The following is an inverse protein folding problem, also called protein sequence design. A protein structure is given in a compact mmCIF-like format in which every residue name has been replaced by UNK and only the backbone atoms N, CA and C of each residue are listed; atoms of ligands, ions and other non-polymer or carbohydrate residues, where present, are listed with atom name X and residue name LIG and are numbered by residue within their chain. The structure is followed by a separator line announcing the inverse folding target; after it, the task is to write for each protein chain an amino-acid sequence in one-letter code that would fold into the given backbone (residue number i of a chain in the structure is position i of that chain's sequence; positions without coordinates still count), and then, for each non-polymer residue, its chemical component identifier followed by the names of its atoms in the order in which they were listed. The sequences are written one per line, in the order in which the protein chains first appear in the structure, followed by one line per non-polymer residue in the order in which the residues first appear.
data_IF_202430816561
#
_entry.id   IF_202430816561
#
_cell.length_a   1.000
_cell.length_b   1.000
_cell.length_c   1.000
_cell.angle_alpha   90.00
_cell.angle_beta   90.00
_cell.angle_gamma   90.00
#
_symmetry.space_group_name_H-M   'P 1'
#
loop_
_entity.id
_entity.type
_entity.pdbx_description
1 polymer ?
#
# COMPACT_ATOMS: atom_id res chain seq x y z
N UNK A 1 -17.23 -13.31 -24.89
CA UNK A 1 -16.33 -13.94 -24.06
C UNK A 1 -17.35 -14.30 -22.76
N UNK A 2 -17.38 -15.80 -22.28
CA UNK A 2 -17.72 -16.68 -21.68
C UNK A 2 -17.84 -16.17 -20.70
N UNK A 3 -19.16 -15.96 -19.86
CA UNK A 3 -19.15 -15.51 -18.31
C UNK A 3 -17.79 -15.87 -17.33
N UNK A 4 -18.00 -17.21 -17.58
CA UNK A 4 -16.79 -17.69 -16.80
C UNK A 4 -14.88 -17.29 -17.03
N UNK A 5 -14.86 -16.51 -18.11
CA UNK A 5 -13.73 -15.84 -18.22
C UNK A 5 -13.85 -14.63 -18.08
N UNK A 6 -14.90 -14.30 -17.58
CA UNK A 6 -15.15 -12.51 -16.82
C UNK A 6 -14.75 -12.88 -15.55
N UNK A 7 -15.56 -13.81 -15.19
CA UNK A 7 -14.97 -14.38 -13.29
C UNK A 7 -13.88 -14.80 -13.19
N UNK A 8 -12.93 -15.56 -14.05
CA UNK A 8 -11.60 -15.47 -13.83
C UNK A 8 -10.87 -14.30 -13.46
N UNK A 9 -10.98 -13.52 -14.35
CA UNK A 9 -9.99 -12.20 -14.77
C UNK A 9 -10.57 -11.18 -13.41
N UNK A 10 -12.04 -11.11 -12.98
CA UNK A 10 -11.98 -10.27 -11.77
C UNK A 10 -11.13 -11.04 -10.82
N UNK A 11 -11.74 -12.55 -10.68
CA UNK A 11 -10.48 -12.70 -9.26
C UNK A 11 -9.42 -12.66 -9.45
N UNK A 12 -8.79 -12.96 -10.67
CA UNK A 12 -7.10 -12.38 -11.27
C UNK A 12 -6.83 -11.19 -10.32
N UNK A 13 -7.94 -10.69 -10.68
CA UNK A 13 -7.39 -8.96 -10.90
C UNK A 13 -7.79 -8.63 -8.95
N UNK A 14 -8.50 -8.89 -8.53
CA UNK A 14 -9.03 -8.26 -6.94
C UNK A 14 -8.11 -9.09 -5.91
N UNK A 15 -7.79 -10.37 -6.33
CA UNK A 15 -7.44 -11.10 -5.33
C UNK A 15 -5.91 -11.56 -5.21
N UNK A 16 -5.31 -11.27 -6.29
CA UNK A 16 -3.81 -11.89 -7.03
C UNK A 16 -3.18 -10.46 -6.92
N UNK A 17 -3.66 -9.52 -7.82
CA UNK A 17 -2.59 -8.49 -8.61
C UNK A 17 -2.87 -7.56 -7.44
N UNK A 18 -4.21 -7.01 -6.70
CA UNK A 18 -4.06 -5.94 -6.52
C UNK A 18 -3.25 -6.42 -4.79
N UNK A 19 -2.99 -7.47 -4.38
CA UNK A 19 -2.05 -7.94 -2.88
C UNK A 19 -0.91 -7.86 -3.35
N UNK A 20 -0.53 -8.28 -4.52
CA UNK A 20 0.80 -8.59 -5.33
C UNK A 20 1.40 -6.97 -5.42
N UNK A 21 0.14 -6.49 -5.94
CA UNK A 21 0.99 -5.18 -5.95
C UNK A 21 1.43 -4.34 -4.76
N UNK A 22 0.60 -4.44 -4.08
CA UNK A 22 1.15 -4.13 -2.75
C UNK A 22 2.08 -4.16 -2.19
N UNK A 23 2.79 -5.66 -2.15
CA UNK A 23 3.93 -5.60 -1.86
C UNK A 23 5.10 -5.24 -2.55
N UNK A 24 4.54 -5.29 -3.51
CA UNK A 24 5.76 -4.43 -5.16
C UNK A 24 6.09 -3.06 -4.20
N UNK A 25 5.18 -2.18 -3.88
CA UNK A 25 4.91 -0.99 -3.52
C UNK A 25 5.85 -0.81 -1.88
N UNK A 26 5.17 -1.82 -1.40
CA UNK A 26 5.90 -1.71 0.32
C UNK A 26 7.09 -1.90 0.01
N UNK A 27 7.66 -2.70 -1.02
CA UNK A 27 8.62 -3.17 -0.68
C UNK A 27 9.92 -2.08 -1.46
N UNK A 28 9.30 -1.45 -2.39
CA UNK A 28 9.86 -0.32 -3.34
C UNK A 28 10.03 1.14 -2.72
N UNK A 29 8.94 1.18 -1.50
CA UNK A 29 8.51 2.55 -0.48
C UNK A 29 10.06 2.23 0.43
N UNK A 30 10.12 1.07 1.08
CA UNK A 30 11.40 0.34 2.17
C UNK A 30 12.89 1.08 1.83
N UNK A 31 12.74 0.29 0.37
CA UNK A 31 13.93 0.49 -0.32
C UNK A 31 14.57 1.53 -0.39
N UNK A 32 13.53 2.41 -0.86
CA UNK A 32 13.86 4.21 -0.57
C UNK A 32 13.97 4.90 0.31
N UNK A 33 13.39 4.54 1.47
CA UNK A 33 13.52 4.74 2.84
C UNK A 33 15.04 4.23 3.28
N UNK A 34 15.34 2.86 3.11
CA UNK A 34 16.60 1.97 4.03
C UNK A 34 17.96 2.89 3.38
N UNK A 35 17.42 3.82 1.85
CA UNK A 35 18.58 4.58 1.54
C UNK A 35 18.75 5.67 1.88
N UNK A 36 17.67 6.50 2.26
CA UNK A 36 17.79 6.99 2.96
C UNK A 36 17.98 7.64 4.47
N UNK A 37 17.24 7.11 5.19
CA UNK A 37 17.25 6.89 6.57
C UNK A 37 18.63 6.67 7.27
N UNK A 38 19.56 6.92 6.97
CA UNK A 38 21.18 7.56 7.53
C UNK A 38 21.35 6.05 8.33
N UNK A 39 20.91 6.00 9.58
CA UNK A 39 21.63 5.47 10.91
C UNK A 39 20.45 4.59 11.61
N UNK A 40 19.15 4.88 11.20
CA UNK A 40 17.81 4.28 11.55
C UNK A 40 17.75 2.82 11.20
N UNK A 41 17.31 2.26 11.89
CA UNK A 41 17.39 0.31 12.14
C UNK A 41 16.13 0.22 11.21
N UNK A 42 16.70 -1.30 10.69
CA UNK A 42 15.48 -1.67 9.50
C UNK A 42 14.31 -1.77 9.89
N UNK A 43 14.27 -2.16 11.10
CA UNK A 43 12.64 -2.13 12.08
C UNK A 43 11.88 -0.84 11.70
N UNK A 44 12.49 0.03 12.34
CA UNK A 44 11.88 1.42 12.07
C UNK A 44 11.59 1.99 10.78
N UNK A 45 12.34 1.88 9.38
CA UNK A 45 12.25 1.69 8.60
C UNK A 45 10.67 0.90 7.90
N UNK A 46 10.81 -0.18 8.05
CA UNK A 46 9.73 -0.97 7.38
C UNK A 46 8.49 -0.63 8.62
N UNK A 47 8.75 -0.25 9.58
CA UNK A 47 7.38 0.17 10.40
C UNK A 47 6.97 1.44 9.89
N UNK A 48 7.87 2.32 9.69
CA UNK A 48 7.37 3.46 8.89
C UNK A 48 6.83 3.42 6.71
N UNK A 49 7.19 2.63 6.52
CA UNK A 49 6.74 2.08 5.37
C UNK A 49 5.58 1.19 5.49
N UNK A 50 5.23 0.32 6.16
CA UNK A 50 4.29 -0.66 6.82
C UNK A 50 3.30 0.62 6.76
N UNK A 51 3.54 1.44 7.75
CA UNK A 51 2.32 2.52 8.52
C UNK A 51 1.51 3.40 7.17
N UNK A 52 2.81 3.82 6.21
CA UNK A 52 2.27 4.48 4.61
C UNK A 52 1.81 3.96 4.30
N UNK A 53 2.23 2.65 3.78
CA UNK A 53 1.12 1.80 2.90
C UNK A 53 -0.48 1.76 3.79
N UNK A 54 -0.04 1.67 4.76
CA UNK A 54 -2.04 1.17 5.43
C UNK A 54 -2.33 2.38 5.58
N UNK A 55 -1.94 3.73 5.53
CA UNK A 55 -2.43 5.17 5.41
C UNK A 55 -3.31 5.42 4.50
N UNK A 56 -2.30 4.87 3.63
CA UNK A 56 -2.77 5.04 1.74
C UNK A 56 -3.82 4.32 1.74
N UNK A 57 -3.92 3.29 2.21
CA UNK A 57 -5.12 2.12 1.73
C UNK A 57 -6.06 2.14 2.31
N UNK A 58 -6.07 2.75 3.98
CA UNK A 58 -7.14 3.15 4.35
C UNK A 58 -7.83 4.42 3.51
N UNK A 59 -7.06 5.30 3.41
CA UNK A 59 -7.38 6.24 3.15
C UNK A 59 -8.68 6.09 1.77
N UNK A 60 -7.86 5.35 0.74
CA UNK A 60 -8.37 4.92 -0.38
C UNK A 60 -9.57 4.39 -0.44
N UNK A 61 -10.36 4.19 0.54
CA UNK A 61 -11.77 3.49 0.68
C UNK A 61 -12.89 4.63 1.01
N UNK A 62 -11.99 5.68 1.88
CA UNK A 62 -13.31 6.69 2.41
C UNK A 62 -12.58 7.78 1.22
N UNK A 63 -11.31 8.41 1.09
CA UNK A 63 -11.16 9.97 0.35
C UNK A 63 -10.37 9.68 -0.72
N UNK A 64 -10.92 8.77 -1.74
CA UNK A 64 -9.29 8.86 -2.63
C UNK A 64 -8.25 9.79 -3.10
N UNK A 65 -9.01 11.02 -3.58
CA UNK A 65 -8.26 12.54 -3.60
C UNK A 65 -7.30 12.37 -2.70
N UNK A 66 -7.21 12.11 -1.50
CA UNK A 66 -6.15 12.04 0.07
C UNK A 66 -5.31 11.21 -0.09
N UNK A 67 -5.81 9.79 -0.57
CA UNK A 67 -5.15 9.01 -0.69
C UNK A 67 -3.93 9.21 -1.78
N UNK A 68 -4.88 9.62 -2.78
CA UNK A 68 -3.58 10.16 -4.19
C UNK A 68 -2.62 11.22 -3.70
N UNK A 69 -2.87 12.62 -2.99
CA UNK A 69 -1.99 13.35 -2.59
C UNK A 69 -0.94 12.52 -1.49
N UNK A 70 -1.22 11.79 -0.35
CA UNK A 70 -0.25 11.24 0.65
C UNK A 70 0.41 10.35 -0.51
N UNK A 71 -0.13 9.63 -1.29
CA UNK A 71 1.01 8.74 -1.86
C UNK A 71 2.12 9.33 -2.47
N UNK A 72 1.60 10.88 -3.26
CA UNK A 72 2.78 11.81 -4.20
C UNK A 72 3.54 11.89 -2.89
N UNK A 73 3.49 12.55 -2.25
CA UNK A 73 4.33 12.96 -1.19
C UNK A 73 5.54 11.98 -1.15
N UNK A 74 5.60 10.54 -1.23
CA UNK A 74 6.37 10.13 -0.82
C UNK A 74 7.98 10.11 -1.91
N UNK A 75 7.68 9.94 -2.68
CA UNK A 75 8.74 10.56 -4.33
C UNK A 75 9.40 12.03 -3.91
N UNK A 76 8.48 12.38 -3.92
CA UNK A 76 8.87 13.93 -3.07
C UNK A 76 10.14 14.21 -2.13
N UNK A 77 9.12 13.55 -1.02
CA UNK A 77 10.21 13.22 0.29
C UNK A 77 11.56 12.88 -0.25
N UNK A 78 11.25 11.89 -1.10
CA UNK A 78 12.65 11.22 -1.25
C UNK A 78 13.70 12.39 -1.92
N UNK A 79 12.82 12.59 -2.94
CA UNK A 79 13.89 13.40 -3.83
C UNK A 79 14.20 15.30 -3.35
N UNK A 80 13.38 15.24 -1.80
CA UNK A 80 13.83 16.47 -1.00
C UNK A 80 15.09 16.45 -0.32
N UNK A 81 15.02 15.13 0.04
CA UNK A 81 15.99 14.56 1.14
C UNK A 81 17.56 14.03 -0.06
N UNK A 82 16.99 13.77 -1.42
CA UNK A 82 18.34 13.98 -2.25
C UNK A 82 18.63 15.04 -2.53
N UNK A 83 18.15 16.52 -2.73
CA UNK A 83 18.87 17.44 -3.10
C UNK A 83 19.69 18.03 -1.76
N UNK A 84 18.72 18.01 -0.69
CA UNK A 84 19.12 19.10 0.92
C UNK A 84 20.77 18.20 1.38
N UNK A 85 21.05 16.70 0.78
CA UNK A 85 21.73 15.93 1.45
C UNK A 85 23.28 15.87 0.46
N UNK A 86 24.21 16.29 0.82
CA UNK A 86 25.68 16.65 0.17
C UNK A 86 26.08 14.98 -0.01
N UNK A 87 26.06 14.29 0.59
CA UNK A 87 26.33 13.04 0.26
C UNK A 87 25.59 11.63 0.38
N UNK A 88 24.05 12.27 -0.11
CA UNK A 88 22.60 11.27 0.21
C UNK A 88 23.13 10.07 -0.79
N UNK A 89 23.78 10.20 -2.10
CA UNK A 89 24.21 9.44 -3.05
C UNK A 89 25.86 9.06 -2.89
N UNK A 90 26.42 8.79 -1.96
CA UNK A 90 27.71 7.81 -2.23
C UNK A 90 27.02 6.70 -2.92
N UNK A 91 27.96 6.30 -4.31
CA UNK A 91 27.75 4.76 -4.61
C UNK A 91 27.74 3.71 -3.87
N UNK A 92 29.25 3.75 -3.09
CA UNK A 92 29.86 3.05 -2.30
C UNK A 92 29.18 2.41 -1.28
N UNK A 93 28.51 3.59 -0.77
CA UNK A 93 27.96 3.48 0.35
C UNK A 93 25.89 2.82 0.15
N UNK A 94 25.81 3.27 -0.81
CA UNK A 94 24.40 2.89 -1.59
C UNK A 94 24.72 1.35 -1.82
N UNK A 95 26.05 0.71 -2.46
CA UNK A 95 25.92 -0.45 -2.78
C UNK A 95 26.11 -1.77 -1.14
N UNK A 96 26.84 -1.13 -0.47
CA UNK A 96 27.14 -1.31 1.05
C UNK A 96 25.33 -1.13 1.82
N UNK A 97 24.53 -0.32 1.45
CA UNK A 97 23.24 -0.61 2.15
C UNK A 97 22.22 -1.53 1.39
N UNK A 98 22.53 -2.02 0.08
CA UNK A 98 21.90 -2.62 -0.68
C UNK A 98 22.30 -3.95 -0.75
N UNK A 99 23.38 -4.51 -0.42
CA UNK A 99 24.06 -5.71 0.02
C UNK A 99 23.47 -5.97 1.21
N UNK A 100 22.81 -5.28 2.29
CA UNK A 100 22.61 -5.77 3.20
C UNK A 100 20.81 -5.54 3.46
N UNK A 101 20.01 -5.73 2.58
CA UNK A 101 18.63 -6.06 2.24
C UNK A 101 18.71 -7.15 2.28
N UNK A 102 19.13 -8.01 1.80
CA UNK A 102 18.82 -9.08 1.67
C UNK A 102 18.73 -10.29 3.42
N UNK A 103 19.51 -9.43 4.59
CA UNK A 103 19.34 -9.98 5.96
C UNK A 103 18.00 -9.36 6.43
N UNK A 104 17.28 -8.69 6.11
CA UNK A 104 15.91 -8.03 6.32
C UNK A 104 14.92 -8.73 5.61
N UNK A 105 15.07 -9.86 5.18
CA UNK A 105 14.37 -10.29 4.41
C UNK A 105 12.68 -11.38 5.46
N UNK A 106 13.14 -11.89 6.54
CA UNK A 106 12.23 -12.21 7.37
C UNK A 106 11.35 -10.71 8.23
N UNK A 107 11.87 -9.65 8.40
CA UNK A 107 11.54 -8.58 8.66
C UNK A 107 10.81 -7.97 8.04
N UNK A 108 11.15 -7.91 6.60
CA UNK A 108 10.13 -7.35 5.97
C UNK A 108 8.93 -8.76 5.43
N UNK A 109 8.92 -9.63 5.33
CA UNK A 109 7.96 -10.94 5.23
C UNK A 109 7.04 -10.39 6.61
N UNK A 110 6.84 -10.07 7.98
CA UNK A 110 6.78 -9.69 9.18
C UNK A 110 5.57 -8.90 8.40
N UNK A 111 6.67 -7.85 7.80
CA UNK A 111 4.92 -6.30 7.97
C UNK A 111 4.02 -7.18 6.36
N UNK A 112 4.51 -7.54 5.72
CA UNK A 112 4.32 -7.72 4.27
C UNK A 112 2.42 -8.69 5.10
N UNK A 113 2.68 -9.70 5.94
CA UNK A 113 1.77 -10.25 6.66
C UNK A 113 0.73 -9.09 7.16
N UNK A 114 1.45 -8.36 7.65
CA UNK A 114 0.54 -6.75 8.43
C UNK A 114 -0.16 -6.42 7.81
N UNK A 115 0.83 -6.14 6.45
CA UNK A 115 -0.04 -5.01 5.38
C UNK A 115 -1.35 -5.68 4.23
N UNK A 116 -0.96 -7.33 4.14
CA UNK A 116 -1.64 -8.19 3.70
C UNK A 116 -3.30 -8.20 4.64
N UNK A 117 -3.22 -8.35 6.02
CA UNK A 117 -3.83 -8.80 6.98
C UNK A 117 -4.78 -7.18 7.24
N UNK A 118 -4.47 -6.13 7.17
CA UNK A 118 -5.06 -4.74 6.42
C UNK A 118 -5.68 -4.47 5.38
N UNK A 119 -5.15 -5.25 4.45
CA UNK A 119 -6.24 -5.29 3.17
C UNK A 119 -7.43 -5.84 2.82
N UNK A 120 -7.02 -7.15 3.77
CA UNK A 120 -8.67 -8.17 3.70
C UNK A 120 -9.14 -7.44 4.81
N UNK A 121 -9.10 -6.70 5.59
CA UNK A 121 -9.65 -6.51 6.45
C UNK A 121 -10.48 -4.96 6.09
N UNK A 122 -9.81 -4.18 5.29
CA UNK A 122 -10.53 -3.19 4.80
C UNK A 122 -11.76 -4.11 3.35
N UNK A 123 -11.21 -4.59 2.59
CA UNK A 123 -12.30 -5.46 1.89
C UNK A 123 -13.19 -5.97 2.40
N UNK A 124 -13.37 -7.01 3.43
CA UNK A 124 -14.66 -6.86 4.25
C UNK A 124 -15.59 -6.09 5.00
N UNK A 125 -14.16 -4.53 5.07
CA UNK A 125 -15.42 -3.96 5.63
C UNK A 125 -16.06 -3.44 4.15
N UNK A 126 -15.38 -2.74 3.18
CA UNK A 126 -16.18 -2.50 2.31
C UNK A 126 -17.23 -3.44 1.69
N UNK A 127 -17.30 -4.72 1.28
CA UNK A 127 -18.36 -5.74 0.88
C UNK A 127 -19.36 -5.39 1.90
N UNK A 128 -19.23 -5.27 3.22
CA UNK A 128 -20.74 -4.81 4.26
C UNK A 128 -20.80 -3.58 4.38
N UNK A 129 -19.74 -2.73 3.89
CA UNK A 129 -20.79 -1.08 3.44
C UNK A 129 -21.69 -0.94 2.16
N UNK A 130 -21.06 -1.67 0.88
CA UNK A 130 -21.68 -1.39 -0.01
C UNK A 130 -23.25 -2.41 0.02
N UNK A 131 -23.31 -3.62 0.69
CA UNK A 131 -24.41 -4.05 0.87
C UNK A 131 -25.27 -3.45 1.44
N UNK A 132 -25.31 -2.55 2.61
CA UNK A 132 -25.95 -1.87 3.21
C UNK A 132 -26.17 -0.68 2.53
N UNK A 133 -25.49 -0.07 1.91
CA UNK A 133 -26.20 1.24 1.00
C UNK A 133 -27.11 0.66 -0.27
N UNK A 134 -26.71 -0.56 -0.65
CA UNK A 134 -28.01 -1.04 -1.90
C UNK A 134 -29.07 -1.50 -0.99
N UNK A 135 -29.58 -1.85 -0.03
CA UNK A 135 -30.37 -2.03 0.61
C UNK A 135 -31.49 -0.56 1.17
N UNK A 136 -30.40 0.07 1.63
CA UNK A 136 -31.10 1.11 1.83
C UNK A 136 -31.49 2.27 0.72
N UNK A 137 -30.85 2.23 -0.62
CA UNK A 137 -31.21 2.57 -2.10
C UNK A 137 -32.94 2.48 -1.99
N UNK A 138 -32.53 0.72 -2.34
CA UNK A 138 -33.75 0.22 -2.85
C UNK A 138 -35.19 0.33 -1.94
N UNK A 139 -35.13 0.30 -0.65
CA UNK A 139 -36.39 0.64 0.86
C UNK A 139 -37.02 2.56 -0.10
N UNK A 140 -35.37 3.04 -0.31
CA UNK A 140 -36.14 4.43 -0.82
C UNK A 140 -36.92 5.06 -1.80
N UNK A 141 -36.47 3.94 -2.78
CA UNK A 141 -37.31 3.71 -4.28
C UNK A 141 -38.52 3.29 -3.89
N UNK A 142 -39.03 2.25 -3.10
CA UNK A 142 -40.19 1.53 -2.90
C UNK A 142 -41.17 2.16 -1.84
N UNK A 143 -40.98 2.89 -1.45
CA UNK A 143 -41.40 3.95 -0.26
C UNK A 143 -41.88 5.45 -1.70
N UNK A 144 -41.22 5.97 -2.65
CA UNK A 144 -41.24 7.01 -3.32
C UNK A 144 -42.77 6.36 -4.38
N UNK A 145 -42.48 5.05 -4.77
CA UNK A 145 -43.43 4.49 -5.59
C UNK A 145 -45.14 4.36 -5.28
N UNK A 146 -45.08 4.51 -3.81
CA UNK A 146 -46.46 4.33 -3.11
C UNK A 146 -47.08 5.18 -2.88
#
# INVERSE_FOLDING_TARGET
ASKLAASALYFLEYVVIAPALLVIWFAALAIVLFLIAGEKSAQSILLISAVMIASIRILSYFHEEIAKDLAKLFPFMALSVFILSPNAFNFQSFLDKLSKVPFFIEDIASFIVLILAIEILLRAFHLVYEIWQTEEEKESEENAES
#
